data_IF_519296230024
#
_entry.id   IF_519296230024
#
_cell.length_a   1.000
_cell.length_b   1.000
_cell.length_c   1.000
_cell.angle_alpha   90.00
_cell.angle_beta   90.00
_cell.angle_gamma   90.00
#
_symmetry.space_group_name_H-M   'P 1'
#
loop_
_entity.id
_entity.type
_entity.pdbx_description
1 polymer ?
#
# COMPACT_ATOMS: atom_id res chain seq x y z
N UNK A 1 4.45 -12.55 4.53
CA UNK A 1 3.95 -11.99 2.77
C UNK A 1 3.04 -10.74 2.25
N UNK A 2 3.05 -10.12 1.76
CA UNK A 2 1.90 -9.75 0.81
C UNK A 2 2.85 -10.10 -0.46
N UNK A 3 1.59 -9.89 -1.95
CA UNK A 3 2.73 -9.92 -2.75
C UNK A 3 1.17 -9.35 -4.24
N UNK A 4 1.70 -8.68 -4.73
CA UNK A 4 0.46 -8.04 -6.00
C UNK A 4 0.17 -9.35 -6.82
N UNK A 5 -1.12 -9.65 -6.30
CA UNK A 5 -2.14 -10.44 -7.34
C UNK A 5 -2.63 -9.81 -8.66
N UNK A 6 -2.20 -8.95 -9.11
CA UNK A 6 -2.41 -8.31 -10.43
C UNK A 6 -1.24 -8.97 -11.10
N UNK A 7 -2.17 -9.79 -12.58
CA UNK A 7 -0.87 -10.08 -14.04
C UNK A 7 -0.67 -11.31 -13.26
N UNK A 8 1.19 -11.14 -13.40
CA UNK A 8 2.10 -12.55 -12.95
C UNK A 8 2.04 -12.94 -11.84
N UNK A 9 1.93 -11.90 -11.02
CA UNK A 9 1.93 -12.38 -9.43
C UNK A 9 0.45 -13.72 -9.15
N UNK A 10 -0.78 -13.57 -9.91
CA UNK A 10 -1.62 -14.44 -9.24
C UNK A 10 -1.14 -15.68 -9.21
N UNK A 11 0.20 -16.63 -9.75
CA UNK A 11 0.37 -17.69 -9.70
C UNK A 11 1.46 -18.01 -8.36
N UNK A 12 1.91 -17.08 -7.34
CA UNK A 12 2.32 -16.75 -6.03
C UNK A 12 1.44 -17.57 -5.10
N UNK A 13 0.01 -17.69 -5.60
CA UNK A 13 -0.22 -18.48 -4.31
C UNK A 13 -0.47 -19.86 -3.83
N UNK A 14 -0.28 -20.72 -5.27
CA UNK A 14 0.75 -22.12 -4.99
C UNK A 14 1.46 -22.48 -4.40
N UNK A 15 2.96 -21.18 -4.45
CA UNK A 15 4.20 -21.78 -4.39
C UNK A 15 4.49 -21.28 -2.58
N UNK A 16 3.96 -20.05 -2.13
CA UNK A 16 4.46 -19.26 -0.86
C UNK A 16 3.20 -19.65 0.30
N UNK A 17 3.30 -20.79 0.89
CA UNK A 17 2.18 -20.94 2.06
C UNK A 17 2.08 -19.56 2.77
N UNK A 18 0.45 -19.52 3.23
CA UNK A 18 0.23 -18.22 3.94
C UNK A 18 0.54 -16.67 3.52
N UNK A 19 1.24 -16.36 2.13
CA UNK A 19 0.91 -15.44 1.25
C UNK A 19 -0.11 -14.56 0.95
N UNK A 20 -0.43 -13.86 1.03
CA UNK A 20 -1.85 -12.14 0.92
C UNK A 20 -1.72 -12.05 -0.24
N UNK A 21 -2.61 -12.33 -1.05
CA UNK A 21 -2.93 -11.47 -2.47
C UNK A 21 -3.18 -9.80 -1.82
N UNK A 22 -2.53 -8.97 -3.00
CA UNK A 22 -2.50 -8.13 -2.71
C UNK A 22 -3.71 -7.50 -4.34
N UNK A 23 -5.00 -7.51 -4.28
CA UNK A 23 -5.69 -7.05 -5.55
C UNK A 23 -5.90 -4.84 -5.74
N UNK A 24 -4.79 -4.71 -5.67
CA UNK A 24 -4.98 -3.20 -5.92
C UNK A 24 -6.55 -2.26 -6.33
N UNK A 25 -7.18 -3.29 -7.34
CA UNK A 25 -8.56 -2.73 -7.65
C UNK A 25 -9.38 -3.12 -7.13
N UNK A 26 -9.31 -3.95 -5.84
CA UNK A 26 -10.41 -4.49 -4.95
C UNK A 26 -11.21 -3.09 -4.04
N UNK A 27 -11.97 -3.08 -3.72
CA UNK A 27 -13.13 -2.83 -2.68
C UNK A 27 -12.43 -2.13 -1.35
N UNK A 28 -12.11 -1.23 -1.01
CA UNK A 28 -11.92 -0.87 0.73
C UNK A 28 -12.39 -1.66 1.64
N UNK A 29 -11.26 -1.87 2.39
CA UNK A 29 -11.72 -2.39 3.51
C UNK A 29 -12.77 -2.00 4.50
N UNK A 30 -13.80 -2.12 5.55
CA UNK A 30 -13.83 -1.29 6.59
C UNK A 30 -13.62 -1.29 7.89
N UNK A 31 -13.32 -0.10 8.03
CA UNK A 31 -12.50 0.43 9.20
C UNK A 31 -13.25 0.77 10.29
N UNK A 32 -12.93 0.48 11.70
CA UNK A 32 -13.83 1.20 12.83
C UNK A 32 -13.52 2.71 13.10
N UNK A 33 -14.26 3.24 13.20
CA UNK A 33 -14.39 4.79 13.44
C UNK A 33 -13.78 4.77 14.95
N UNK A 34 -12.89 5.71 14.90
CA UNK A 34 -12.82 6.01 16.69
C UNK A 34 -13.73 6.44 17.39
N UNK A 35 -14.30 7.79 16.86
CA UNK A 35 -15.83 7.97 17.29
C UNK A 35 -16.69 7.71 17.91
N UNK A 36 -17.06 6.72 16.48
CA UNK A 36 -18.29 5.83 17.30
C UNK A 36 -18.15 4.40 17.53
N UNK A 37 -17.34 3.97 17.24
CA UNK A 37 -16.71 2.34 17.27
C UNK A 37 -17.61 1.86 16.34
N UNK A 38 -18.45 2.39 15.31
CA UNK A 38 -18.64 1.15 14.29
C UNK A 38 -17.72 1.14 12.92
N UNK A 39 -18.11 0.69 11.95
CA UNK A 39 -17.17 0.37 11.16
C UNK A 39 -18.35 0.54 9.49
N UNK A 40 -17.14 1.50 9.09
CA UNK A 40 -17.45 2.24 8.35
C UNK A 40 -16.62 2.05 7.28
N UNK A 41 -17.51 2.58 5.77
CA UNK A 41 -16.22 2.93 4.30
C UNK A 41 -16.12 3.73 3.86
N UNK A 42 -14.38 4.00 4.49
CA UNK A 42 -13.96 4.94 3.78
C UNK A 42 -13.81 5.56 2.65
N UNK A 43 -14.13 6.78 1.52
CA UNK A 43 -14.36 7.61 0.91
C UNK A 43 -13.27 7.71 -0.36
N UNK A 44 -12.04 6.47 -0.40
CA UNK A 44 -11.39 5.97 -1.41
C UNK A 44 -12.01 5.36 -2.60
N UNK A 45 -11.55 5.65 -4.00
CA UNK A 45 -11.44 4.84 -5.12
C UNK A 45 -12.04 3.13 -4.59
N UNK A 46 -10.72 2.43 -4.74
CA UNK A 46 -10.13 1.35 -4.87
C UNK A 46 -9.50 0.75 -3.35
N UNK A 47 -8.88 -0.77 -3.12
CA UNK A 47 -7.85 -0.91 -1.95
C UNK A 47 -6.62 -0.04 -1.92
N UNK A 48 -5.67 -0.14 -3.59
CA UNK A 48 -4.80 0.85 -3.72
C UNK A 48 -4.55 2.28 -2.78
N UNK A 49 -5.88 3.12 -3.55
CA UNK A 49 -5.82 4.46 -2.79
C UNK A 49 -5.97 4.19 -1.18
N UNK A 50 -6.81 3.52 -0.58
CA UNK A 50 -6.91 3.77 0.64
C UNK A 50 -5.43 2.94 0.84
N UNK A 51 -4.46 2.54 0.49
CA UNK A 51 -3.74 1.70 1.54
C UNK A 51 -2.68 3.28 1.21
N UNK A 52 -2.58 3.64 0.29
CA UNK A 52 -1.75 4.68 -0.32
C UNK A 52 -1.80 5.91 0.91
N UNK A 53 -2.96 6.42 1.42
CA UNK A 53 -3.84 7.42 2.04
C UNK A 53 -3.32 6.91 3.28
N UNK A 54 -3.66 5.89 4.09
CA UNK A 54 -3.17 5.25 4.76
C UNK A 54 -1.52 4.83 5.23
N UNK A 55 -0.94 4.87 4.39
CA UNK A 55 0.78 4.93 4.73
C UNK A 55 1.38 6.57 4.93
N UNK A 56 0.54 7.32 4.03
CA UNK A 56 0.76 8.70 3.90
C UNK A 56 0.54 8.81 5.50
N UNK A 57 -0.59 8.80 6.18
CA UNK A 57 -0.80 9.03 7.46
C UNK A 57 0.11 8.97 8.42
N UNK A 58 0.32 7.84 8.14
CA UNK A 58 1.08 6.34 9.23
C UNK A 58 2.54 7.45 9.33
N UNK A 59 3.29 7.61 7.92
CA UNK A 59 4.24 8.19 7.78
C UNK A 59 4.47 9.83 8.44
N UNK A 60 3.74 10.53 8.45
CA UNK A 60 3.55 11.73 8.83
C UNK A 60 3.66 11.55 10.85
N UNK A 61 2.76 10.82 10.71
CA UNK A 61 3.16 10.37 12.33
C UNK A 61 4.18 9.57 13.12
N UNK A 62 4.95 9.01 12.02
CA UNK A 62 5.81 8.21 12.26
C UNK A 62 6.48 7.19 13.01
N UNK A 63 4.96 6.32 12.59
CA UNK A 63 4.33 5.10 12.63
C UNK A 63 5.23 3.86 12.12
N UNK A 64 5.66 4.60 10.86
CA UNK A 64 6.69 3.76 9.61
C UNK A 64 7.90 4.61 9.68
N UNK A 65 8.59 3.86 9.40
CA UNK A 65 10.22 4.03 9.67
C UNK A 65 11.33 2.90 9.06
N UNK A 66 11.76 3.42 7.81
CA UNK A 66 13.32 2.82 7.34
C UNK A 66 14.50 2.61 7.96
N UNK A 67 14.50 1.77 9.00
CA UNK A 67 16.11 1.46 9.58
C UNK A 67 17.34 2.22 8.93
N UNK A 68 18.23 2.66 9.38
CA UNK A 68 19.28 3.51 8.95
C UNK A 68 20.34 2.59 7.93
N UNK A 69 20.29 1.11 8.43
CA UNK A 69 21.10 0.04 7.80
C UNK A 69 20.27 -0.03 6.79
N UNK A 70 18.57 -0.12 6.45
CA UNK A 70 18.51 -0.60 5.02
C UNK A 70 18.44 1.02 4.04
N UNK A 71 18.24 1.68 5.12
CA UNK A 71 17.98 3.26 4.14
C UNK A 71 19.25 3.86 3.45
N UNK A 72 20.01 3.29 3.82
CA UNK A 72 21.45 3.69 3.42
C UNK A 72 22.13 2.44 2.48
N UNK A 73 21.63 1.42 2.43
CA UNK A 73 22.31 0.13 1.23
C UNK A 73 21.73 1.03 -0.35
N UNK A 74 22.85 0.35 -1.04
CA UNK A 74 22.62 0.89 -2.26
C UNK A 74 21.14 -0.10 -2.93
N UNK A 75 20.40 0.52 -3.40
CA UNK A 75 18.89 0.18 -4.11
C UNK A 75 19.62 -0.55 -5.83
N UNK A 76 20.18 0.52 -6.29
CA UNK A 76 21.04 0.22 -7.18
C UNK A 76 21.94 0.56 -7.78
N UNK A 77 22.64 1.17 -8.87
CA UNK A 77 24.52 1.27 -9.19
C UNK A 77 24.51 2.81 -8.53
N UNK A 78 23.43 3.65 -9.02
CA UNK A 78 23.04 5.07 -8.85
C UNK A 78 22.39 5.94 -7.52
N UNK A 79 21.78 4.87 -6.83
CA UNK A 79 20.97 5.29 -5.56
C UNK A 79 20.98 4.50 -4.34
N UNK A 80 20.75 5.37 -3.37
CA UNK A 80 20.56 4.29 -2.02
C UNK A 80 19.12 3.77 -1.86
N UNK A 81 18.10 3.21 -1.05
CA UNK A 81 16.96 2.65 -0.77
C UNK A 81 16.03 4.32 -0.56
N UNK A 82 16.93 5.00 0.39
CA UNK A 82 16.44 6.19 0.61
C UNK A 82 16.27 7.20 -0.69
N UNK A 83 17.26 7.53 -1.56
CA UNK A 83 17.07 8.28 -2.54
C UNK A 83 15.84 7.41 -3.35
N UNK A 84 16.14 6.08 -3.48
CA UNK A 84 14.93 5.73 -4.35
C UNK A 84 13.37 5.85 -4.15
N UNK A 85 13.49 5.58 -2.72
CA UNK A 85 11.78 6.05 -1.72
C UNK A 85 11.89 7.38 -1.82
N UNK A 86 12.11 8.54 -2.07
CA UNK A 86 12.23 10.12 -2.02
C UNK A 86 11.77 10.39 -3.09
N UNK A 87 12.64 9.75 -4.09
CA UNK A 87 12.13 10.08 -5.56
C UNK A 87 10.34 9.36 -5.81
N UNK A 88 10.28 8.21 -5.32
CA UNK A 88 9.23 7.44 -6.15
C UNK A 88 7.99 8.27 -5.20
N UNK A 89 7.93 8.67 -4.28
CA UNK A 89 6.94 9.53 -3.47
C UNK A 89 6.61 10.70 -4.20
N UNK A 90 7.86 11.51 -4.96
CA UNK A 90 6.80 12.61 -5.62
C UNK A 90 6.44 12.31 -6.76
N UNK A 91 5.62 10.94 -7.25
CA UNK A 91 4.65 10.64 -7.78
C UNK A 91 3.49 10.09 -7.71
N UNK A 92 3.69 9.93 -6.54
CA UNK A 92 2.60 10.20 -5.43
C UNK A 92 1.73 11.00 -5.08
N UNK A 93 0.18 11.43 -5.78
CA UNK A 93 0.00 12.59 -5.53
C UNK A 93 -2.04 12.03 -5.89
N UNK A 94 -2.45 13.21 -4.99
CA UNK A 94 -4.05 13.17 -5.42
C UNK A 94 -4.56 13.43 -6.72
N UNK A 95 -5.18 12.80 -7.23
CA UNK A 95 -6.21 13.02 -9.10
C UNK A 95 -6.73 14.23 -8.15
N UNK A 96 -7.02 14.91 -9.24
CA UNK A 96 -7.73 15.90 -9.89
C UNK A 96 -9.35 15.37 -10.09
N UNK A 97 -9.61 14.33 -10.74
CA UNK A 97 -10.91 14.14 -10.87
C UNK A 97 -11.61 13.49 -10.03
N UNK A 98 -12.44 13.51 -8.98
CA UNK A 98 -13.69 13.80 -8.37
C UNK A 98 -14.94 13.79 -9.00
N UNK A 99 -14.92 13.15 -10.31
CA UNK A 99 -16.26 12.91 -10.58
C UNK A 99 -17.82 12.26 -9.82
N UNK A 100 -17.12 11.43 -8.60
CA UNK A 100 -18.09 10.31 -7.67
C UNK A 100 -17.76 10.96 -6.49
N UNK A 101 -16.74 11.73 -6.16
CA UNK A 101 -16.48 12.46 -4.75
C UNK A 101 -15.94 11.17 -4.15
N UNK A 102 -15.20 10.39 -4.36
CA UNK A 102 -14.12 9.36 -4.11
C UNK A 102 -12.90 10.16 -4.35
N UNK A 103 -11.83 9.70 -3.32
CA UNK A 103 -10.75 10.07 -2.87
C UNK A 103 -9.74 8.92 -4.25
N UNK A 104 -9.20 9.44 -4.91
CA UNK A 104 -8.10 8.71 -6.06
C UNK A 104 -6.41 9.27 -5.71
N UNK A 105 -5.40 8.38 -6.31
CA UNK A 105 -4.58 8.69 -6.32
C UNK A 105 -3.66 8.55 -7.64
N UNK A 106 -3.22 9.65 -8.58
CA UNK A 106 -2.71 9.40 -9.88
C UNK A 106 -2.86 8.20 -10.55
N UNK A 107 -2.81 8.16 -11.89
CA UNK A 107 -2.94 6.60 -12.40
C UNK A 107 -1.32 6.12 -12.20
N UNK A 108 -1.77 4.90 -12.91
CA UNK A 108 -0.30 4.06 -13.06
C UNK A 108 1.16 4.73 -13.70
N UNK A 109 0.01 5.11 -15.46
CA UNK A 109 0.87 5.58 -16.08
C UNK A 109 1.80 7.25 -15.98
N UNK A 110 0.49 7.71 -15.25
CA UNK A 110 0.81 8.77 -15.17
C UNK A 110 2.25 9.31 -13.90
N UNK A 111 2.29 8.09 -12.84
CA UNK A 111 3.19 7.84 -11.83
C UNK A 111 4.36 7.74 -12.92
N UNK A 112 4.63 7.07 -13.83
CA UNK A 112 5.41 6.19 -14.44
C UNK A 112 6.44 7.70 -15.31
N UNK A 113 5.29 8.07 -15.91
CA UNK A 113 5.98 9.23 -16.80
C UNK A 113 6.46 10.33 -15.80
N UNK A 114 6.10 10.44 -14.80
CA UNK A 114 6.60 11.50 -13.31
C UNK A 114 8.04 10.59 -13.40
N UNK A 115 8.42 9.36 -12.98
CA UNK A 115 9.09 8.90 -12.63
C UNK A 115 10.12 8.40 -13.91
N UNK A 116 10.14 8.56 -15.24
CA UNK A 116 10.80 8.63 -16.29
C UNK A 116 10.61 7.44 -16.51
N UNK A 117 9.50 6.29 -16.82
CA UNK A 117 9.42 4.91 -17.23
C UNK A 117 9.38 3.93 -16.12
N UNK A 118 9.92 4.69 -15.12
CA UNK A 118 9.81 3.52 -13.78
C UNK A 118 8.54 3.17 -12.96
N UNK A 119 8.32 2.43 -12.39
CA UNK A 119 7.36 2.20 -11.18
C UNK A 119 7.02 2.50 -10.18
N UNK A 120 6.91 2.77 -9.22
CA UNK A 120 6.98 3.15 -7.73
C UNK A 120 6.98 2.04 -6.92
N UNK A 121 7.66 0.87 -7.38
CA UNK A 121 7.82 -0.59 -6.42
C UNK A 121 8.41 -0.60 -5.25
N UNK A 122 9.02 0.68 -4.50
CA UNK A 122 9.07 0.42 -3.87
C UNK A 122 8.76 1.10 -2.68
N UNK A 123 7.66 1.76 -3.03
CA UNK A 123 6.89 2.91 -2.68
C UNK A 123 5.35 1.49 -2.55
N UNK A 124 5.34 0.84 -3.69
CA UNK A 124 3.95 -0.42 -3.91
C UNK A 124 4.27 -1.18 -2.57
N UNK A 125 5.77 -1.61 -2.38
CA UNK A 125 6.40 -2.50 -1.74
C UNK A 125 5.14 -1.83 -0.20
N UNK A 126 5.55 -0.90 0.27
CA UNK A 126 5.14 -0.06 1.27
C UNK A 126 3.99 0.39 1.62
N UNK A 127 3.14 0.46 0.73
CA UNK A 127 1.50 0.72 0.57
C UNK A 127 0.61 -0.53 0.65
N UNK A 128 1.28 -2.08 0.13
CA UNK A 128 0.86 -2.76 0.13
C UNK A 128 0.73 -3.32 1.58
N UNK A 129 1.76 -3.50 2.43
CA UNK A 129 1.69 -3.55 4.02
C UNK A 129 0.48 -3.09 4.54
N UNK A 130 -0.60 -2.50 4.47
CA UNK A 130 -1.63 -1.95 5.35
C UNK A 130 -2.79 -2.76 5.24
N UNK A 131 -2.21 -3.90 4.49
CA UNK A 131 -3.25 -4.81 3.99
C UNK A 131 -3.46 -5.74 5.00
N UNK A 132 -2.38 -5.90 5.98
CA UNK A 132 -2.28 -6.97 7.35
C UNK A 132 -3.03 -5.44 8.46
N UNK A 133 -2.72 -4.50 8.30
CA UNK A 133 -3.97 -3.78 9.44
C UNK A 133 -4.83 -3.79 9.06
N UNK A 134 -5.36 -3.79 7.65
CA UNK A 134 -6.67 -3.61 6.88
C UNK A 134 -7.71 -4.78 7.03
N UNK A 135 -6.82 -5.96 7.04
CA UNK A 135 -7.81 -6.91 7.31
C UNK A 135 -7.96 -7.25 8.19
N UNK A 136 -9.61 -8.28 8.54
CA UNK A 136 -9.65 -8.40 10.27
C UNK A 136 -8.89 -9.67 10.77
N UNK A 137 -8.62 -9.21 11.86
CA UNK A 137 -7.48 -10.56 12.76
C UNK A 137 -8.39 -11.57 12.61
N UNK A 138 -8.65 -12.51 12.04
CA UNK A 138 -8.95 -13.86 12.49
C UNK A 138 -8.82 -14.34 13.70
N UNK A 139 -9.24 -14.15 14.83
CA UNK A 139 -9.02 -14.52 16.14
C UNK A 139 -9.66 -16.29 16.05
N UNK A 140 -8.53 -16.76 15.90
CA UNK A 140 -8.48 -18.23 16.63
C UNK A 140 -8.35 -18.23 17.62
N UNK A 141 -9.96 -18.97 18.55
CA UNK A 141 -10.45 -19.51 19.40
C UNK A 141 -9.97 -20.08 19.23
N UNK A 142 -9.02 -20.68 19.69
CA UNK A 142 -8.08 -22.15 20.34
C UNK A 142 -9.25 -22.58 21.67
N UNK A 143 -10.29 -23.41 21.48
CA UNK A 143 -10.74 -24.16 22.24
C UNK A 143 -10.07 -24.93 23.50
N UNK A 144 -10.09 -25.03 23.98
CA UNK A 144 -9.70 -25.50 25.53
C UNK A 144 -10.33 -27.05 25.25
N UNK A 145 -10.05 -27.83 25.06
CA UNK A 145 -10.67 -29.14 25.32
C UNK A 145 -9.82 -29.63 26.35
#
# INVERSE_FOLDING_TARGET
ICYDSDGVGSYIDGFIRGAVPFNGGASCYPVTDPASGRLIKENYLNLKTQCYYRTGDRVQRGEMRISPDVANKMYDESQTVRQRFMFERKAIQRSKSDKDGKLRIVSKDDMKIKLGGDSPDLLDMFMMREVFELKPKTIFAYGNN
#
